data_IF_667446638578
#
_entry.id   IF_667446638578
#
_cell.length_a   1.000
_cell.length_b   1.000
_cell.length_c   1.000
_cell.angle_alpha   90.00
_cell.angle_beta   90.00
_cell.angle_gamma   90.00
#
_symmetry.space_group_name_H-M   'P 1'
#
loop_
_entity.id
_entity.type
_entity.pdbx_description
1 polymer ?
#
# COMPACT_ATOMS: atom_id res chain seq x y z
N UNK A 1 18.82 -4.65 -5.96
CA UNK A 1 17.71 -4.58 -5.24
C UNK A 1 16.31 -5.20 -5.68
N UNK A 2 14.92 -5.36 -4.71
CA UNK A 2 13.85 -5.72 -5.47
C UNK A 2 13.47 -4.89 -6.52
N UNK A 3 13.40 -2.94 -6.63
CA UNK A 3 12.97 -2.50 -7.24
C UNK A 3 13.66 -2.60 -8.60
N UNK A 4 14.88 -3.12 -8.63
CA UNK A 4 15.63 -3.03 -9.67
C UNK A 4 15.71 -4.06 -10.46
N UNK A 5 14.73 -5.14 -9.55
CA UNK A 5 14.60 -6.54 -10.33
C UNK A 5 13.24 -6.34 -11.33
N UNK A 6 12.06 -5.76 -10.69
CA UNK A 6 10.89 -5.27 -10.68
C UNK A 6 10.76 -4.34 -12.20
N UNK A 7 11.70 -3.14 -12.39
CA UNK A 7 11.83 -2.47 -13.90
C UNK A 7 12.90 -3.07 -14.84
N UNK A 8 13.40 -4.03 -14.70
CA UNK A 8 13.86 -5.01 -15.71
C UNK A 8 12.92 -6.19 -15.62
N UNK A 9 12.07 -6.17 -15.08
CA UNK A 9 11.05 -7.09 -15.48
C UNK A 9 9.89 -7.32 -16.93
N UNK A 10 9.25 -8.28 -17.05
CA UNK A 10 8.38 -7.78 -18.74
C UNK A 10 7.09 -6.84 -17.97
N UNK A 11 6.91 -6.74 -16.93
CA UNK A 11 5.70 -6.08 -16.01
C UNK A 11 6.35 -4.45 -15.48
N UNK A 12 7.62 -3.75 -15.87
CA UNK A 12 8.19 -2.61 -15.89
C UNK A 12 7.46 -1.85 -15.82
N UNK A 13 6.61 -1.32 -17.17
CA UNK A 13 5.86 0.01 -17.54
C UNK A 13 4.73 0.20 -16.59
N UNK A 14 4.14 -1.11 -16.23
CA UNK A 14 2.72 -1.47 -15.48
C UNK A 14 3.02 -1.20 -13.94
N UNK A 15 3.96 -1.62 -13.35
CA UNK A 15 4.65 -1.18 -12.48
C UNK A 15 5.19 0.08 -12.14
N UNK A 16 5.28 0.86 -12.62
CA UNK A 16 5.83 2.25 -13.20
C UNK A 16 4.50 3.08 -13.00
N UNK A 17 3.86 2.56 -13.71
CA UNK A 17 2.41 3.24 -14.28
C UNK A 17 1.47 3.54 -12.38
N UNK A 18 1.23 1.61 -11.88
CA UNK A 18 0.89 1.82 -10.73
C UNK A 18 1.68 2.14 -9.45
N UNK A 19 2.72 2.25 -9.42
CA UNK A 19 3.97 2.81 -8.44
C UNK A 19 3.49 4.25 -8.40
N UNK A 20 3.16 4.66 -9.15
CA UNK A 20 3.00 6.70 -9.76
C UNK A 20 1.45 6.77 -9.53
N UNK A 21 0.95 5.88 -9.69
CA UNK A 21 -0.77 6.45 -9.19
C UNK A 21 -0.79 5.94 -7.64
N UNK A 22 -0.11 4.94 -7.32
CA UNK A 22 -0.40 5.09 -5.50
C UNK A 22 0.46 6.32 -4.96
N UNK A 23 1.26 6.32 -5.40
CA UNK A 23 2.06 8.07 -4.77
C UNK A 23 0.77 9.01 -5.06
N UNK A 24 0.40 9.22 -6.11
CA UNK A 24 -0.25 10.56 -6.25
C UNK A 24 -1.78 10.44 -5.43
N UNK A 25 -2.13 8.95 -4.93
CA UNK A 25 -3.26 9.22 -4.28
C UNK A 25 -2.95 8.99 -2.62
N UNK A 26 -1.86 8.92 -2.50
CA UNK A 26 -1.84 8.86 -0.82
C UNK A 26 -1.39 10.54 -0.91
N UNK A 27 -0.62 11.13 -1.80
CA UNK A 27 0.05 12.99 -1.14
C UNK A 27 -1.35 13.84 -1.64
N UNK A 28 -2.54 12.79 -2.85
CA UNK A 28 -3.85 13.58 -2.79
C UNK A 28 -4.47 13.52 -1.12
N UNK A 29 -4.16 13.19 -0.11
CA UNK A 29 -4.72 13.06 0.95
C UNK A 29 -3.41 14.10 1.74
N UNK A 30 -2.94 14.61 1.11
CA UNK A 30 -1.80 15.68 1.75
C UNK A 30 -0.87 15.39 2.70
N UNK A 31 -0.56 13.94 2.30
CA UNK A 31 0.78 13.37 3.12
C UNK A 31 1.73 12.90 2.36
N UNK A 32 2.97 12.75 2.97
CA UNK A 32 4.15 12.92 2.00
C UNK A 32 4.66 11.22 2.24
N UNK A 33 5.06 10.69 1.15
CA UNK A 33 5.21 9.02 0.70
C UNK A 33 7.11 8.80 1.15
N UNK A 34 7.20 8.29 1.91
CA UNK A 34 8.76 7.67 1.67
C UNK A 34 8.62 6.22 1.30
N UNK A 35 9.68 6.31 0.27
CA UNK A 35 10.02 4.73 -0.84
C UNK A 35 11.00 4.05 0.73
N UNK A 36 10.50 3.20 0.26
CA UNK A 36 11.78 1.72 0.84
C UNK A 36 12.14 0.76 0.09
N UNK A 37 13.47 0.81 -0.20
CA UNK A 37 13.64 -0.16 -0.90
C UNK A 37 14.16 -1.54 0.00
N UNK A 38 13.95 -2.30 -0.47
CA UNK A 38 14.93 -3.51 0.18
C UNK A 38 15.25 -4.54 -1.07
N UNK A 39 15.59 -5.86 -0.22
CA UNK A 39 15.89 -7.30 -1.25
C UNK A 39 14.64 -7.67 -2.08
N UNK A 40 13.71 -7.44 -1.33
CA UNK A 40 12.44 -8.33 -1.23
C UNK A 40 11.44 -7.63 -1.69
N UNK A 41 11.07 -6.21 -1.57
CA UNK A 41 10.07 -5.91 -1.98
C UNK A 41 9.94 -4.21 -1.98
N UNK A 42 9.49 -3.48 -2.48
CA UNK A 42 9.55 -1.79 -2.94
C UNK A 42 8.10 -1.56 -1.77
N UNK A 43 7.89 -0.98 -0.54
CA UNK A 43 7.46 -0.36 0.47
C UNK A 43 6.98 1.43 0.07
N UNK A 44 5.89 1.50 0.54
CA UNK A 44 5.17 2.78 0.41
C UNK A 44 4.79 3.03 2.02
N UNK A 45 5.36 4.29 2.36
CA UNK A 45 5.27 4.70 3.83
C UNK A 45 4.23 6.09 3.99
N UNK A 46 3.68 6.53 4.71
CA UNK A 46 3.31 7.85 5.44
C UNK A 46 4.69 8.64 6.25
N UNK A 47 5.25 9.48 6.18
CA UNK A 47 5.68 10.45 6.79
C UNK A 47 5.26 11.06 8.00
N UNK A 48 4.06 11.26 7.94
CA UNK A 48 3.53 11.51 9.55
C UNK A 48 3.14 10.74 10.18
N UNK A 49 2.50 9.55 9.66
CA UNK A 49 2.19 8.50 10.69
C UNK A 49 3.62 7.30 10.91
N UNK A 50 4.41 7.58 10.35
CA UNK A 50 5.62 6.60 10.39
C UNK A 50 5.46 5.45 9.93
N UNK A 51 4.54 5.03 9.01
CA UNK A 51 3.71 3.66 8.72
C UNK A 51 3.23 3.38 7.55
N UNK A 52 3.13 1.90 7.25
CA UNK A 52 3.59 1.93 5.86
C UNK A 52 2.33 1.98 4.94
N UNK A 53 1.61 2.06 3.87
CA UNK A 53 0.64 1.54 2.92
C UNK A 53 0.33 -0.11 2.40
N UNK A 54 1.41 0.26 1.49
CA UNK A 54 1.24 -0.86 0.55
C UNK A 54 2.78 -1.36 0.17
N UNK A 55 3.39 -2.68 -0.46
CA UNK A 55 4.47 -3.06 -0.86
C UNK A 55 4.15 -3.58 -2.43
N UNK A 56 4.51 -2.91 -3.58
CA UNK A 56 5.13 -3.66 -4.69
C UNK A 56 6.05 -4.52 -5.18
N UNK A 57 5.71 -5.17 -5.89
CA UNK A 57 6.40 -6.74 -6.34
C UNK A 57 6.08 -6.89 -7.91
N UNK A 58 7.16 -7.28 -8.95
CA UNK A 58 6.63 -7.38 -9.90
C UNK A 58 6.46 -9.03 -10.31
N UNK A 59 5.13 -9.95 -10.53
CA UNK A 59 5.15 -11.43 -10.79
C UNK A 59 5.38 -11.17 -12.74
N UNK A 60 5.23 -12.42 -12.82
CA UNK A 60 5.34 -12.98 -14.26
C UNK A 60 3.87 -12.01 -15.52
N UNK A 61 3.01 -12.43 -14.73
CA UNK A 61 1.68 -11.64 -15.27
C UNK A 61 1.32 -10.43 -14.94
N UNK A 62 1.82 -10.06 -13.52
CA UNK A 62 0.84 -9.13 -12.74
C UNK A 62 1.52 -8.13 -12.20
N UNK A 63 1.30 -7.20 -11.91
CA UNK A 63 1.58 -6.47 -10.36
C UNK A 63 1.02 -6.77 -9.42
N UNK A 64 2.04 -7.55 -8.26
CA UNK A 64 1.25 -7.35 -7.03
C UNK A 64 1.31 -6.00 -5.82
N UNK A 65 0.00 -6.05 -5.74
CA UNK A 65 0.24 -5.25 -4.47
C UNK A 65 -0.11 -5.73 -3.27
N UNK A 66 0.83 -5.61 -1.72
CA UNK A 66 0.63 -6.12 -0.90
C UNK A 66 0.00 -5.07 0.36
N UNK A 67 -1.66 -4.96 0.43
CA UNK A 67 -1.68 -3.77 1.49
C UNK A 67 -1.68 -4.39 2.62
N UNK A 68 -1.20 -3.57 3.25
CA UNK A 68 -0.43 -3.38 4.98
C UNK A 68 -1.89 -3.09 5.72
N UNK A 69 -2.23 -4.15 6.59
CA UNK A 69 -3.42 -4.09 7.54
C UNK A 69 -4.70 -4.70 6.64
N UNK A 70 -4.39 -4.84 5.34
CA UNK A 70 -5.14 -5.21 3.99
C UNK A 70 -6.59 -6.31 4.88
N UNK A 71 -6.02 -7.20 5.84
CA UNK A 71 -7.09 -7.83 6.74
C UNK A 71 -8.29 -6.80 7.35
N UNK A 72 -8.15 -6.12 7.38
CA UNK A 72 -8.98 -5.55 8.38
C UNK A 72 -9.86 -4.01 7.18
N UNK A 73 -10.05 -4.81 5.68
CA UNK A 73 -10.60 -3.75 4.93
C UNK A 73 -11.71 -4.39 4.31
N UNK A 74 -13.17 -3.80 4.29
CA UNK A 74 -14.03 -4.00 3.88
C UNK A 74 -14.05 -3.95 2.01
N UNK A 75 -13.61 -5.23 1.92
CA UNK A 75 -13.79 -5.68 -0.18
C UNK A 75 -15.01 -5.38 -0.56
N UNK A 76 -15.36 -4.02 -1.34
CA UNK A 76 -16.59 -4.28 -2.05
C UNK A 76 -16.11 -4.29 -3.45
N UNK A 77 -15.19 -4.46 -3.93
CA UNK A 77 -14.47 -4.42 -5.38
C UNK A 77 -14.40 -6.09 -5.67
N UNK A 78 -14.20 -6.44 -4.49
CA UNK A 78 -13.84 -7.85 -4.48
C UNK A 78 -12.62 -8.08 -5.62
N UNK A 79 -11.46 -7.41 -5.15
CA UNK A 79 -10.13 -7.37 -6.03
C UNK A 79 -8.82 -8.01 -4.73
N UNK A 80 -9.40 -8.13 -3.55
CA UNK A 80 -8.70 -8.18 -2.37
C UNK A 80 -8.31 -9.89 -2.16
N UNK A 81 -7.14 -10.52 -2.37
CA UNK A 81 -7.17 -12.00 -2.31
C UNK A 81 -6.39 -12.34 -1.16
N UNK A 82 -6.29 -13.60 -0.89
CA UNK A 82 -5.17 -14.02 0.81
C UNK A 82 -5.59 -14.18 1.77
N UNK A 83 -5.50 -15.51 2.89
CA UNK A 83 -6.31 -15.52 4.23
C UNK A 83 -5.13 -14.98 5.64
N UNK A 84 -4.82 -14.05 5.09
CA UNK A 84 -3.38 -13.76 5.98
C UNK A 84 -3.67 -13.06 7.26
N UNK A 85 -2.76 -13.27 8.14
CA UNK A 85 -3.91 -12.46 9.55
C UNK A 85 -3.94 -10.59 9.03
N UNK A 86 -2.87 -10.11 8.43
CA UNK A 86 -2.47 -8.97 8.51
C UNK A 86 -2.30 -8.25 6.64
N UNK A 87 -1.76 -9.16 5.78
CA UNK A 87 -1.53 -8.65 4.72
C UNK A 87 -2.76 -9.05 4.10
N UNK A 88 -3.38 -8.43 2.57
CA UNK A 88 -4.04 -8.61 1.50
C UNK A 88 -3.68 -8.55 0.18
N UNK A 89 -3.71 -9.12 -0.97
CA UNK A 89 -2.70 -8.88 -2.38
C UNK A 89 -4.06 -8.59 -3.21
N UNK A 90 -3.47 -7.58 -4.18
CA UNK A 90 -3.83 -7.32 -5.07
C UNK A 90 -3.27 -7.30 -6.34
N UNK A 91 -4.31 -8.35 -7.49
CA UNK A 91 -3.46 -8.20 -8.61
C UNK A 91 -3.50 -7.70 -9.68
N UNK A 92 -3.29 -6.46 -10.54
CA UNK A 92 -3.24 -5.39 -11.07
C UNK A 92 -2.39 -6.11 -12.55
N UNK A 93 -3.07 -6.68 -14.00
CA UNK A 93 -2.38 -7.04 -15.05
C UNK A 93 -2.75 -6.06 -15.77
N UNK A 94 -3.65 -4.59 -15.71
CA UNK A 94 -3.64 -3.31 -16.52
C UNK A 94 -4.17 -2.52 -15.33
N UNK A 95 -4.06 -1.35 -15.29
CA UNK A 95 -4.30 -0.18 -14.68
C UNK A 95 -5.41 0.57 -14.86
N UNK A 96 -6.67 -0.35 -15.37
CA UNK A 96 -7.77 0.21 -15.60
C UNK A 96 -8.44 1.42 -14.64
N UNK A 97 -9.68 1.96 -15.40
CA UNK A 97 -10.74 2.92 -13.95
C UNK A 97 -11.23 2.04 -12.80
N UNK A 98 -11.03 0.77 -12.71
CA UNK A 98 -12.11 -0.64 -11.79
C UNK A 98 -10.54 -0.70 -11.14
N UNK A 99 -9.47 -0.81 -11.10
CA UNK A 99 -8.07 -1.14 -10.12
C UNK A 99 -7.66 0.25 -9.73
N UNK A 100 -8.21 1.40 -10.44
CA UNK A 100 -7.91 2.79 -10.17
C UNK A 100 -8.74 3.19 -8.80
N UNK A 101 -9.98 3.00 -8.92
CA UNK A 101 -10.88 3.11 -8.08
C UNK A 101 -11.02 2.45 -6.67
N UNK A 102 -10.60 0.84 -6.56
CA UNK A 102 -9.86 0.16 -5.90
C UNK A 102 -8.70 0.55 -5.13
N UNK A 103 -7.48 0.90 -5.86
CA UNK A 103 -6.16 1.48 -5.48
C UNK A 103 -6.47 2.82 -4.26
N UNK A 104 -7.36 3.50 -5.31
CA UNK A 104 -7.86 4.98 -4.47
C UNK A 104 -8.88 4.56 -3.43
N UNK A 105 -9.64 3.45 -2.91
CA UNK A 105 -10.63 3.10 -1.85
C UNK A 105 -9.94 2.02 -0.86
N UNK A 106 -8.95 1.45 -1.75
CA UNK A 106 -8.01 0.65 -0.18
C UNK A 106 -7.07 1.94 0.11
N UNK A 107 -6.39 2.66 -0.29
CA UNK A 107 -5.42 3.68 0.28
C UNK A 107 -6.34 4.80 1.70
N UNK A 108 -7.51 5.29 1.27
CA UNK A 108 -8.46 5.54 1.82
C UNK A 108 -8.60 4.92 3.17
N UNK A 109 -9.07 3.73 3.04
CA UNK A 109 -9.39 2.42 4.13
C UNK A 109 -7.99 2.49 4.84
N UNK A 110 -6.43 2.76 4.51
CA UNK A 110 -5.75 2.52 5.22
C UNK A 110 -5.22 3.65 5.75
N UNK A 111 -5.16 5.24 5.10
CA UNK A 111 -5.56 6.17 6.22
C UNK A 111 -5.94 5.74 7.28
N UNK A 112 -7.51 5.85 7.39
CA UNK A 112 -8.15 5.37 8.54
C UNK A 112 -7.31 5.08 9.26
N UNK A 113 -7.01 3.61 9.19
CA UNK A 113 -6.46 2.53 9.95
C UNK A 113 -4.69 3.16 10.36
N UNK A 114 -4.39 4.25 9.85
CA UNK A 114 -3.22 4.49 10.02
C UNK A 114 -3.22 5.78 11.31
N UNK A 115 -4.68 6.89 11.18
CA UNK A 115 -5.16 7.65 11.72
C UNK A 115 -5.61 6.91 13.73
N UNK A 116 -6.10 5.85 13.03
CA UNK A 116 -6.52 4.95 14.66
C UNK A 116 -5.01 4.66 14.67
N UNK A 117 -4.58 4.12 14.52
CA UNK A 117 -3.35 3.82 14.92
C UNK A 117 -2.42 4.35 16.31
N UNK A 118 -2.34 5.89 15.28
CA UNK A 118 -1.26 6.93 15.77
C UNK A 118 -2.22 7.53 16.81
N UNK A 119 -3.80 8.04 16.58
CA UNK A 119 -4.43 7.86 18.04
C UNK A 119 -3.83 6.94 19.73
N UNK A 120 -4.10 5.82 18.98
CA UNK A 120 -4.21 4.67 20.15
C UNK A 120 -2.77 4.75 20.52
N UNK A 121 -1.64 5.11 20.12
CA UNK A 121 -0.88 4.89 20.68
C UNK A 121 0.11 6.18 21.12
N UNK A 122 -0.33 7.54 20.81
CA UNK A 122 -0.50 9.05 21.46
C UNK A 122 -1.15 8.72 23.21
N UNK A 123 -2.37 8.00 23.33
CA UNK A 123 -3.58 7.90 24.25
C UNK A 123 -2.49 6.80 25.55
N UNK A 124 -1.97 5.80 24.83
CA UNK A 124 -1.06 4.54 25.61
C UNK A 124 0.07 5.59 25.93
N UNK A 125 0.63 6.19 25.25
CA UNK A 125 1.73 6.60 25.82
C UNK A 125 1.30 8.01 27.16
N UNK A 126 0.30 8.65 27.07
CA UNK A 126 0.12 9.59 28.04
C UNK A 126 -0.57 8.67 29.26
N UNK A 127 -1.16 8.02 29.24
CA UNK A 127 -1.39 6.68 29.92
C UNK A 127 -0.19 6.16 30.82
N UNK A 128 0.65 5.76 29.96
CA UNK A 128 2.09 5.43 30.44
C UNK A 128 2.89 6.47 31.24
N UNK A 129 2.88 7.88 30.75
CA UNK A 129 3.51 9.10 31.69
C UNK A 129 2.96 9.27 32.87
N UNK A 130 1.82 8.60 33.72
CA UNK A 130 1.89 8.69 34.74
C UNK A 130 1.75 7.94 35.84
#
# INVERSE_FOLDING_TARGET
MQFDKDMNSNQAELFLEVRDFIILQIEKQGLHVKEKFSENITSYFSEEYQSGFCYLITKDDYVHIGWFRGAKFYDKIDLLFGKGKTIRGQKVTILDEIQKEAISFYIKQTEILLIENDKIQKTKQLLKGK
#
